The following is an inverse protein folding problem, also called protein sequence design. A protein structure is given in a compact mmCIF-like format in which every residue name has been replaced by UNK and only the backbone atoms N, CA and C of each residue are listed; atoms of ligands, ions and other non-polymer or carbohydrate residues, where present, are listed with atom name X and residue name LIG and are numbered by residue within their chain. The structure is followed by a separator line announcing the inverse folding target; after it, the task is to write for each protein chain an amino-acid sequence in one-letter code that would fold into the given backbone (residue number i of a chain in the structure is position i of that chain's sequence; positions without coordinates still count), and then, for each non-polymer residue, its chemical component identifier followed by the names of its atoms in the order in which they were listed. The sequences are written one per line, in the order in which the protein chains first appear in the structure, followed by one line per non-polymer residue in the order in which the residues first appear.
data_IF_423563151889
#
_entry.id   IF_423563151889
#
_cell.length_a   1.000
_cell.length_b   1.000
_cell.length_c   1.000
_cell.angle_alpha   90.00
_cell.angle_beta   90.00
_cell.angle_gamma   90.00
#
_symmetry.space_group_name_H-M   'P 1'
#
loop_
_entity.id
_entity.type
_entity.pdbx_description
1 polymer ?
#
# COMPACT_ATOMS: atom_id res chain seq x y z
N UNK A 1 -39.31 -69.20 51.86
CA UNK A 1 -37.82 -69.10 52.58
C UNK A 1 -37.21 -67.85 52.07
N UNK A 2 -37.10 -66.30 52.67
CA UNK A 2 -35.81 -65.61 51.85
C UNK A 2 -36.06 -64.84 50.99
N UNK A 3 -36.25 -63.75 50.76
CA UNK A 3 -36.28 -63.00 49.51
C UNK A 3 -34.72 -62.43 49.82
N UNK A 4 -34.47 -61.97 48.46
CA UNK A 4 -33.46 -61.20 48.44
C UNK A 4 -33.36 -59.91 47.21
N UNK A 5 -33.99 -58.97 47.90
CA UNK A 5 -34.22 -57.30 47.63
C UNK A 5 -33.22 -57.04 47.18
N UNK A 6 -32.90 -56.67 45.58
CA UNK A 6 -31.24 -56.40 45.26
C UNK A 6 -31.80 -54.71 44.55
N UNK A 7 -31.01 -54.30 45.30
CA UNK A 7 -31.26 -52.43 45.55
C UNK A 7 -30.79 -52.20 43.99
N UNK A 8 -31.57 -51.33 43.13
CA UNK A 8 -30.99 -50.62 42.15
C UNK A 8 -31.24 -49.26 42.40
N UNK A 9 -29.90 -48.76 42.65
CA UNK A 9 -29.46 -47.38 43.01
C UNK A 9 -29.56 -47.16 41.50
N UNK A 10 -30.58 -46.50 41.34
CA UNK A 10 -29.79 -45.56 39.96
C UNK A 10 -30.39 -43.90 39.79
N UNK A 11 -29.08 -43.25 40.98
CA UNK A 11 -28.72 -42.37 40.85
C UNK A 11 -28.77 -41.57 39.59
N UNK A 12 -29.86 -41.07 38.53
CA UNK A 12 -29.73 -40.37 37.65
C UNK A 12 -29.03 -38.75 38.53
N UNK A 13 -28.08 -38.76 37.99
CA UNK A 13 -27.79 -37.40 37.98
C UNK A 13 -28.70 -36.45 37.27
N UNK A 14 -29.57 -35.69 37.71
CA UNK A 14 -29.94 -34.70 37.66
C UNK A 14 -28.79 -33.57 36.70
N UNK A 15 -28.07 -33.25 35.42
CA UNK A 15 -27.67 -32.24 35.48
C UNK A 15 -28.82 -31.00 35.09
N UNK A 16 -28.99 -30.20 35.86
CA UNK A 16 -29.58 -29.01 36.04
C UNK A 16 -28.83 -28.43 35.64
N UNK A 17 -29.55 -28.14 34.38
CA UNK A 17 -29.17 -27.24 32.97
C UNK A 17 -29.50 -25.71 33.66
N UNK A 18 -29.11 -25.22 34.36
CA UNK A 18 -29.56 -23.89 34.76
C UNK A 18 -29.24 -22.87 33.45
N UNK A 19 -30.60 -22.99 33.08
CA UNK A 19 -30.78 -22.15 31.35
C UNK A 19 -30.60 -20.53 32.00
N UNK A 20 -29.68 -20.07 32.27
CA UNK A 20 -29.64 -18.70 32.26
C UNK A 20 -30.01 -17.85 31.35
N UNK A 21 -31.38 -17.61 31.14
CA UNK A 21 -32.14 -16.79 30.55
C UNK A 21 -31.61 -15.37 31.21
N UNK A 22 -30.49 -14.83 30.90
CA UNK A 22 -30.03 -13.25 30.46
C UNK A 22 -31.11 -12.42 29.88
N UNK A 23 -31.91 -12.08 31.06
CA UNK A 23 -33.18 -11.20 30.25
C UNK A 23 -32.17 -9.48 29.88
N UNK A 24 -32.16 -9.21 28.80
CA UNK A 24 -31.36 -8.41 28.45
C UNK A 24 -32.40 -7.47 28.58
N UNK A 25 -32.56 -6.10 29.15
CA UNK A 25 -33.06 -4.85 28.43
C UNK A 25 -33.27 -4.27 27.58
N UNK A 26 -34.88 -4.14 26.71
CA UNK A 26 -33.96 -3.42 25.15
C UNK A 26 -33.02 -2.52 24.94
N UNK A 27 -32.47 -1.67 26.11
CA UNK A 27 -31.53 -0.95 26.24
C UNK A 27 -30.30 -1.40 26.36
N UNK A 28 -30.19 -2.41 26.73
CA UNK A 28 -29.03 -3.26 27.07
C UNK A 28 -28.41 -4.10 25.62
N UNK A 29 -29.39 -4.89 24.99
CA UNK A 29 -29.43 -5.08 23.55
C UNK A 29 -29.30 -3.96 22.66
N UNK A 30 -29.26 -2.63 22.98
CA UNK A 30 -28.93 -1.92 21.94
C UNK A 30 -27.23 -1.41 22.26
N UNK A 31 -27.23 -1.08 23.71
CA UNK A 31 -25.67 -1.01 23.72
C UNK A 31 -24.80 -2.03 23.50
N UNK A 32 -25.14 -3.65 23.20
CA UNK A 32 -24.75 -4.13 23.14
C UNK A 32 -24.57 -4.44 21.65
N UNK A 33 -25.08 -4.13 21.06
CA UNK A 33 -25.16 -3.95 19.42
C UNK A 33 -24.11 -2.92 19.34
N UNK A 34 -24.41 -1.75 19.23
CA UNK A 34 -23.54 -0.88 19.07
C UNK A 34 -22.20 -1.02 19.48
N UNK A 35 -21.81 -1.55 20.86
CA UNK A 35 -20.64 -1.71 21.04
C UNK A 35 -19.57 -2.73 20.43
N UNK A 36 -20.64 -3.78 19.73
CA UNK A 36 -19.87 -5.06 18.96
C UNK A 36 -20.06 -4.52 17.37
N UNK A 37 -20.36 -3.50 17.08
CA UNK A 37 -20.29 -2.65 15.62
C UNK A 37 -19.06 -1.91 15.99
N UNK A 38 -19.05 -1.33 16.81
CA UNK A 38 -17.97 -0.62 17.48
C UNK A 38 -16.46 -0.98 17.34
N UNK A 39 -16.32 -2.42 17.79
CA UNK A 39 -15.28 -3.84 17.83
C UNK A 39 -15.31 -3.65 16.44
N UNK A 40 -16.39 -4.18 15.82
CA UNK A 40 -15.94 -4.91 14.39
C UNK A 40 -15.57 -3.71 13.12
N UNK A 41 -15.64 -2.21 13.53
CA UNK A 41 -15.18 -1.29 12.77
C UNK A 41 -13.60 -1.14 12.98
N UNK A 42 -13.08 -1.26 14.55
CA UNK A 42 -12.07 -0.96 14.63
C UNK A 42 -10.81 -2.50 14.40
N UNK A 43 -11.88 -3.59 14.61
CA UNK A 43 -11.13 -4.95 13.92
C UNK A 43 -10.60 -4.51 12.39
N UNK A 44 -12.03 -3.99 11.94
CA UNK A 44 -11.59 -4.17 10.20
C UNK A 44 -10.57 -3.01 9.98
N UNK A 45 -10.52 -1.88 10.48
CA UNK A 45 -9.75 -0.98 10.18
C UNK A 45 -8.27 -1.33 11.05
N UNK A 46 -8.06 -2.34 11.58
CA UNK A 46 -6.64 -2.31 11.66
C UNK A 46 -6.59 -3.85 11.19
N UNK A 47 -7.39 -4.44 9.83
CA UNK A 47 -6.92 -4.79 9.54
C UNK A 47 -6.86 -4.80 7.69
N UNK A 48 -7.04 -3.60 7.39
CA UNK A 48 -6.54 -2.64 6.08
C UNK A 48 -5.76 -1.91 6.59
N UNK A 49 -5.35 -1.44 7.34
CA UNK A 49 -4.12 -1.07 8.06
C UNK A 49 -2.79 -1.82 8.05
N UNK A 50 -3.16 -2.96 8.42
CA UNK A 50 -2.34 -3.97 8.79
C UNK A 50 -1.86 -4.60 7.02
N UNK A 51 -2.96 -4.88 6.32
CA UNK A 51 -2.64 -4.67 4.40
C UNK A 51 -1.77 -4.07 4.20
N UNK A 52 -0.68 -3.44 4.34
CA UNK A 52 0.13 -2.38 3.58
C UNK A 52 1.79 -2.59 3.95
N UNK A 53 2.42 -2.90 2.73
CA UNK A 53 3.60 -3.19 3.03
C UNK A 53 4.38 -1.84 2.07
N UNK A 54 5.80 -2.02 2.18
CA UNK A 54 6.57 -0.81 1.59
C UNK A 54 7.78 -1.69 1.04
N UNK A 55 8.13 -1.17 0.04
CA UNK A 55 9.39 -1.67 -0.92
C UNK A 55 10.14 -0.27 -1.43
N UNK A 56 11.56 -0.58 -1.40
CA UNK A 56 12.13 0.25 -1.70
C UNK A 56 13.19 0.05 -2.86
N UNK A 57 13.19 0.68 -3.94
CA UNK A 57 14.15 1.09 -5.29
C UNK A 57 15.19 2.15 -4.68
N UNK A 58 16.41 1.13 -5.03
CA UNK A 58 17.60 1.75 -5.02
C UNK A 58 18.00 1.70 -6.71
N UNK A 59 18.65 3.26 -7.10
CA UNK A 59 19.51 3.50 -8.08
C UNK A 59 18.93 2.62 -9.79
N UNK A 60 17.07 3.24 -8.92
CA UNK A 60 16.81 2.83 -10.33
C UNK A 60 17.20 3.84 -11.96
N UNK A 61 17.44 3.55 -12.84
CA UNK A 61 17.78 4.34 -14.01
C UNK A 61 16.26 5.40 -14.42
N UNK A 62 16.59 6.49 -14.76
CA UNK A 62 15.76 7.21 -15.14
C UNK A 62 15.45 7.31 -16.79
N UNK A 63 13.94 7.29 -16.93
CA UNK A 63 14.07 7.13 -18.43
C UNK A 63 13.44 8.74 -19.32
N UNK A 64 14.19 9.14 -20.04
CA UNK A 64 13.78 10.86 -20.77
C UNK A 64 12.59 10.36 -21.98
N UNK A 65 11.43 10.61 -21.83
CA UNK A 65 10.64 10.61 -22.73
C UNK A 65 10.53 12.04 -23.59
N UNK A 66 9.78 11.88 -24.53
CA UNK A 66 9.24 12.92 -25.38
C UNK A 66 10.38 13.93 -25.68
N UNK A 67 12.14 13.62 -25.81
CA UNK A 67 12.90 14.39 -26.08
C UNK A 67 13.19 14.32 -27.55
N UNK A 68 12.86 14.11 -28.39
CA UNK A 68 12.61 14.20 -30.04
C UNK A 68 12.81 15.87 -29.85
N UNK A 69 11.94 16.38 -29.68
CA UNK A 69 11.74 18.05 -30.51
C UNK A 69 13.34 18.92 -30.32
N UNK A 70 13.96 18.18 -28.81
CA UNK A 70 15.18 18.56 -28.15
C UNK A 70 16.10 18.10 -29.56
N UNK A 71 16.03 16.88 -29.81
CA UNK A 71 17.46 16.28 -29.85
C UNK A 71 17.11 16.27 -31.60
N UNK A 72 16.04 16.73 -32.22
CA UNK A 72 15.70 16.90 -33.55
C UNK A 72 16.60 18.11 -34.21
N UNK A 73 16.27 19.22 -33.18
CA UNK A 73 16.89 20.52 -32.94
C UNK A 73 18.14 21.04 -33.20
N UNK A 74 19.22 19.79 -32.39
CA UNK A 74 20.09 19.75 -33.20
C UNK A 74 21.37 19.70 -31.34
N UNK A 75 20.13 19.45 -30.08
CA UNK A 75 20.49 19.90 -29.04
C UNK A 75 20.54 18.38 -28.44
N UNK A 76 21.59 18.23 -27.22
CA UNK A 76 21.98 17.30 -26.45
C UNK A 76 21.59 17.33 -24.95
N UNK A 77 20.94 16.51 -24.29
CA UNK A 77 20.39 16.69 -22.85
C UNK A 77 21.22 16.27 -22.26
N UNK A 78 21.80 16.60 -20.67
CA UNK A 78 22.77 16.94 -20.02
C UNK A 78 21.56 16.40 -18.82
N UNK A 79 21.83 15.25 -18.01
CA UNK A 79 20.91 14.92 -16.69
C UNK A 79 22.22 15.02 -15.92
N UNK A 80 21.57 15.70 -14.41
CA UNK A 80 22.33 15.70 -13.58
C UNK A 80 22.59 14.53 -12.46
N UNK A 81 21.50 13.84 -12.40
CA UNK A 81 21.37 12.55 -12.07
C UNK A 81 21.03 11.60 -12.72
N UNK A 82 21.22 10.12 -13.09
CA UNK A 82 20.79 9.25 -13.73
C UNK A 82 20.67 8.46 -13.07
N UNK A 83 19.96 8.14 -12.18
CA UNK A 83 19.13 6.83 -11.11
C UNK A 83 18.67 7.60 -10.04
N UNK A 84 17.49 7.37 -9.94
CA UNK A 84 16.42 7.74 -8.33
C UNK A 84 16.33 6.50 -7.73
N UNK A 85 16.39 6.71 -6.55
CA UNK A 85 15.82 6.46 -5.26
C UNK A 85 14.45 6.27 -4.59
N UNK A 86 13.68 5.77 -4.17
CA UNK A 86 12.36 5.83 -3.79
C UNK A 86 11.73 4.70 -3.35
N UNK A 87 10.30 4.82 -2.56
CA UNK A 87 9.71 4.29 -1.95
C UNK A 87 8.57 4.12 -2.45
N UNK A 88 7.99 2.84 -2.55
CA UNK A 88 6.76 2.28 -3.15
C UNK A 88 5.87 1.73 -1.80
N UNK A 89 4.48 1.94 -1.22
CA UNK A 89 3.47 1.54 -0.57
C UNK A 89 2.34 0.97 -1.24
N UNK A 90 2.06 0.21 -1.11
CA UNK A 90 0.74 -0.43 -1.74
C UNK A 90 -0.14 -1.51 -0.86
N UNK A 91 -0.55 -2.18 -1.40
CA UNK A 91 -1.14 -3.38 -0.79
C UNK A 91 -0.51 -4.53 -0.40
N UNK A 92 -0.15 -5.64 0.52
CA UNK A 92 0.93 -6.37 0.59
C UNK A 92 1.56 -7.55 -0.58
N UNK A 93 -0.17 -8.00 -1.05
CA UNK A 93 -0.23 -8.95 -2.21
C UNK A 93 0.63 -8.16 -3.33
N UNK A 94 -0.08 -6.91 -3.59
CA UNK A 94 1.03 -6.10 -5.12
C UNK A 94 2.61 -5.93 -4.98
N UNK A 95 2.64 -5.88 -3.55
CA UNK A 95 4.26 -5.13 -3.23
C UNK A 95 5.02 -6.41 -2.96
N UNK A 96 4.38 -7.45 -2.99
CA UNK A 96 5.17 -8.63 -2.96
C UNK A 96 5.47 -9.46 -4.79
N UNK A 97 4.48 -8.40 -5.47
CA UNK A 97 4.28 -9.06 -7.05
C UNK A 97 5.07 -8.35 -7.80
N UNK A 98 5.53 -7.03 -7.17
CA UNK A 98 6.69 -6.27 -7.99
C UNK A 98 8.03 -6.97 -7.99
N UNK A 99 8.04 -6.82 -9.27
CA UNK A 99 9.59 -6.93 -9.94
C UNK A 99 10.36 -5.81 -10.02
N UNK A 100 11.67 -5.77 -10.25
CA UNK A 100 12.48 -4.74 -10.11
C UNK A 100 12.29 -3.77 -11.07
N UNK A 101 11.55 -3.98 -12.51
CA UNK A 101 11.36 -3.33 -13.41
C UNK A 101 9.36 -2.59 -13.09
N UNK A 102 9.14 -2.91 -12.56
CA UNK A 102 7.81 -2.55 -12.30
C UNK A 102 7.23 -1.11 -11.97
N UNK A 103 8.04 -0.35 -11.50
CA UNK A 103 8.08 0.96 -11.20
C UNK A 103 9.24 1.70 -12.15
N UNK A 104 9.31 2.20 -13.23
CA UNK A 104 9.98 3.10 -14.20
C UNK A 104 9.82 4.45 -13.75
N UNK A 105 10.84 5.34 -13.36
CA UNK A 105 11.20 6.92 -13.53
C UNK A 105 11.37 7.12 -14.25
N UNK A 106 10.53 8.23 -14.68
CA UNK A 106 10.59 8.50 -16.28
C UNK A 106 10.69 10.49 -16.32
N UNK A 107 11.51 11.56 -17.07
CA UNK A 107 10.84 12.76 -17.13
C UNK A 107 10.45 13.19 -18.32
N UNK A 108 9.07 13.58 -17.84
CA UNK A 108 8.22 14.13 -19.71
C UNK A 108 9.12 15.73 -20.33
N UNK A 109 9.42 15.89 -21.64
CA UNK A 109 9.97 16.74 -21.89
C UNK A 109 9.09 17.38 -22.94
N UNK A 110 8.00 17.13 -22.90
CA UNK A 110 6.72 17.54 -24.11
C UNK A 110 6.64 18.57 -24.57
N UNK A 111 6.33 19.72 -23.06
CA UNK A 111 6.53 20.91 -22.91
C UNK A 111 6.99 21.74 -22.14
N UNK A 112 8.68 21.25 -22.13
CA UNK A 112 9.53 21.80 -21.90
C UNK A 112 10.30 22.96 -22.80
N UNK A 113 10.02 24.63 -22.44
CA UNK A 113 10.20 25.64 -22.25
C UNK A 113 11.51 25.84 -21.67
N UNK A 114 12.87 25.63 -23.04
CA UNK A 114 14.25 25.68 -22.73
C UNK A 114 14.87 27.29 -23.52
N UNK A 115 16.08 27.52 -22.26
CA UNK A 115 17.29 28.10 -23.26
C UNK A 115 18.10 27.13 -22.92
N UNK A 116 19.26 27.46 -24.24
CA UNK A 116 20.23 26.40 -24.16
C UNK A 116 21.53 26.44 -22.91
N UNK A 117 22.17 26.18 -22.29
CA UNK A 117 23.09 26.40 -21.09
C UNK A 117 22.46 26.96 -19.86
N UNK A 118 20.97 26.68 -20.17
CA UNK A 118 20.74 27.05 -18.43
C UNK A 118 20.26 25.62 -17.97
N UNK A 119 20.49 25.45 -16.67
CA UNK A 119 19.60 23.99 -16.13
C UNK A 119 18.08 24.81 -15.66
N UNK A 120 17.61 23.31 -15.60
CA UNK A 120 15.98 23.44 -15.67
C UNK A 120 15.81 22.21 -15.11
N UNK A 121 15.43 22.66 -13.60
CA UNK A 121 14.67 21.86 -13.22
C UNK A 121 13.19 20.73 -13.30
N UNK A 122 13.56 19.31 -13.65
CA UNK A 122 12.18 18.53 -13.83
C UNK A 122 11.62 17.96 -12.78
N UNK A 123 10.39 17.25 -12.67
CA UNK A 123 10.15 17.14 -11.88
C UNK A 123 10.02 15.22 -12.24
N UNK A 124 10.56 14.57 -11.66
CA UNK A 124 10.28 12.83 -11.87
C UNK A 124 8.85 12.38 -11.69
N UNK A 125 8.33 11.72 -12.57
CA UNK A 125 7.63 10.74 -12.97
C UNK A 125 7.41 9.82 -12.70
N UNK A 126 6.20 8.87 -12.48
CA UNK A 126 6.50 7.60 -12.39
C UNK A 126 5.30 6.83 -13.16
N UNK A 127 5.95 5.68 -13.60
CA UNK A 127 4.71 4.96 -14.25
C UNK A 127 4.80 3.54 -13.98
N UNK A 128 3.61 3.09 -13.35
CA UNK A 128 3.73 1.75 -13.11
C UNK A 128 1.69 0.83 -13.39
N UNK A 129 2.11 -0.42 -13.44
CA UNK A 129 0.83 -0.75 -13.57
C UNK A 129 -0.27 -0.91 -12.44
N UNK A 130 0.91 -0.84 -11.27
CA UNK A 130 -0.52 -1.00 -10.02
C UNK A 130 -0.66 0.55 -9.63
N UNK A 131 -1.79 0.56 -8.88
CA UNK A 131 -2.22 1.45 -8.07
C UNK A 131 -1.53 1.94 -6.55
N UNK A 132 -0.40 2.00 -7.11
CA UNK A 132 0.88 2.42 -5.69
C UNK A 132 0.98 3.66 -5.16
N UNK A 133 0.64 3.95 -4.25
CA UNK A 133 1.08 5.30 -3.14
C UNK A 133 2.49 5.71 -3.00
N UNK A 134 3.04 6.55 -4.04
CA UNK A 134 4.45 7.03 -3.91
C UNK A 134 4.61 8.25 -2.28
N UNK A 135 5.15 7.22 -1.49
CA UNK A 135 5.60 7.80 -0.45
C UNK A 135 7.28 8.24 -1.00
N UNK A 136 7.53 9.65 -0.49
CA UNK A 136 8.55 10.23 -1.19
C UNK A 136 9.23 10.23 0.50
N UNK A 137 10.93 10.10 -0.13
CA UNK A 137 11.55 10.48 0.34
C UNK A 137 12.37 12.07 -0.56
N UNK A 138 11.72 12.76 -0.61
CA UNK A 138 12.19 14.09 -1.99
C UNK A 138 11.37 13.60 -3.32
N UNK A 139 10.89 13.92 -3.81
CA UNK A 139 11.13 13.94 -5.31
C UNK A 139 12.11 14.93 -5.90
N UNK A 140 13.29 14.48 -6.08
CA UNK A 140 14.06 14.91 -6.43
C UNK A 140 13.92 15.87 -7.66
N UNK A 141 13.83 16.84 -7.69
CA UNK A 141 13.64 17.97 -8.85
C UNK A 141 15.23 16.91 -9.69
N UNK A 142 15.15 17.30 -10.51
CA UNK A 142 16.10 16.62 -11.36
C UNK A 142 16.62 17.53 -12.38
N UNK A 143 17.85 18.07 -12.09
CA UNK A 143 18.60 19.19 -13.27
C UNK A 143 18.76 18.73 -14.19
N UNK A 144 17.90 19.29 -15.75
CA UNK A 144 18.61 18.89 -16.68
C UNK A 144 19.47 20.28 -17.60
N UNK A 145 20.40 20.00 -18.07
CA UNK A 145 21.11 21.24 -18.73
C UNK A 145 20.83 20.58 -20.34
N UNK A 146 20.19 21.49 -21.38
CA UNK A 146 20.18 21.46 -22.85
C UNK A 146 21.69 21.57 -23.53
N UNK A 147 22.41 21.22 -24.05
CA UNK A 147 23.85 22.16 -25.00
C UNK A 147 23.46 21.70 -25.91
N UNK A 148 24.76 22.44 -26.84
CA UNK A 148 24.80 21.99 -28.14
C UNK A 148 25.13 20.84 -28.64
N UNK A 149 24.67 20.06 -29.63
CA UNK A 149 25.74 18.99 -29.73
C UNK A 149 26.81 19.31 -30.42
N UNK A 150 27.97 18.84 -29.70
CA UNK A 150 29.27 18.99 -30.08
C UNK A 150 29.04 18.10 -31.12
N UNK A 151 29.72 18.35 -32.80
CA UNK A 151 30.56 17.30 -33.49
C UNK A 151 31.74 16.57 -33.10
#
# INVERSE_FOLDING_TARGET
MKDKKLFSNSETSRYESDDYRVNFSRRSIIIIAALSLLLAFFIWMFAVAADSAIHNYTDVPIEIRNASHITDAGYDILVGTEAVSFRVRGRTSVINSLADNSVVPYIDLSDLDFTVGERIAVDVQFDSEYNLMYSNVSMPSIYIQIVDKTE
#
